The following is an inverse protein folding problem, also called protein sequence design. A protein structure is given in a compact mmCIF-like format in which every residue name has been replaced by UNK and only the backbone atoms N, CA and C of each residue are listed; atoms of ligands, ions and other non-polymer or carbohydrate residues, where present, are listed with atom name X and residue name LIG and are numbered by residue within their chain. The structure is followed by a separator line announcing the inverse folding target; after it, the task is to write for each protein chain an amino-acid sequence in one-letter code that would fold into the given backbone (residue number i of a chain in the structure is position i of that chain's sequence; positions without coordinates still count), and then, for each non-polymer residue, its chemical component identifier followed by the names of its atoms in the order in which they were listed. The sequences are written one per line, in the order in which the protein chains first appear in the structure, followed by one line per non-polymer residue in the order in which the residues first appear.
data_IF_664598132659
#
_entry.id   IF_664598132659
#
_cell.length_a   1.000
_cell.length_b   1.000
_cell.length_c   1.000
_cell.angle_alpha   90.00
_cell.angle_beta   90.00
_cell.angle_gamma   90.00
#
_symmetry.space_group_name_H-M   'P 1'
#
loop_
_entity.id
_entity.type
_entity.pdbx_description
1 polymer ?
#
# COMPACT_ATOMS: atom_id res chain seq x y z
N UNK A 1 13.51 -22.05 30.18
CA UNK A 1 11.79 -21.18 29.87
C UNK A 1 12.70 -19.84 28.89
N UNK A 2 13.66 -18.89 30.17
CA UNK A 2 13.99 -17.82 29.51
C UNK A 2 14.96 -17.49 28.50
N UNK A 3 15.28 -18.47 27.89
CA UNK A 3 16.43 -18.77 26.77
C UNK A 3 15.32 -18.04 25.83
N UNK A 4 14.03 -18.80 25.50
CA UNK A 4 12.93 -19.09 24.38
C UNK A 4 12.39 -17.81 24.59
N UNK A 5 12.09 -17.14 25.86
CA UNK A 5 11.85 -15.86 25.63
C UNK A 5 12.62 -15.01 25.17
N UNK A 6 13.59 -14.90 25.59
CA UNK A 6 14.48 -14.21 24.60
C UNK A 6 14.60 -14.02 23.30
N UNK A 7 14.57 -15.27 22.52
CA UNK A 7 14.53 -15.72 21.06
C UNK A 7 13.37 -14.82 20.73
N UNK A 8 12.31 -14.72 21.03
CA UNK A 8 10.97 -14.84 20.80
C UNK A 8 11.04 -12.90 20.56
N UNK A 9 11.31 -12.06 21.48
CA UNK A 9 11.75 -10.93 21.57
C UNK A 9 13.12 -10.31 20.46
N UNK A 10 14.00 -10.97 20.52
CA UNK A 10 14.68 -10.72 18.97
C UNK A 10 14.08 -10.88 17.72
N UNK A 11 13.29 -11.62 17.79
CA UNK A 11 12.28 -11.65 16.60
C UNK A 11 11.60 -10.64 16.32
N UNK A 12 10.98 -10.48 17.30
CA UNK A 12 9.34 -9.47 17.34
C UNK A 12 10.46 -7.57 16.72
N UNK A 13 11.72 -7.62 17.90
CA UNK A 13 12.27 -6.41 17.66
C UNK A 13 12.66 -6.51 15.80
N UNK A 14 13.41 -7.33 15.55
CA UNK A 14 13.71 -7.38 14.13
C UNK A 14 12.67 -7.41 13.15
N UNK A 15 11.68 -7.93 13.41
CA UNK A 15 10.08 -7.54 12.39
C UNK A 15 9.89 -6.18 12.55
N UNK A 16 9.88 -5.91 13.81
CA UNK A 16 9.62 -4.16 14.12
C UNK A 16 10.39 -3.58 13.55
N UNK A 17 11.62 -3.89 12.87
CA UNK A 17 12.86 -2.91 12.26
C UNK A 17 12.71 -3.26 10.65
N UNK A 18 12.16 -4.18 10.39
CA UNK A 18 11.83 -4.54 8.80
C UNK A 18 11.48 -3.04 8.01
N UNK A 19 12.28 -2.56 7.30
CA UNK A 19 11.95 -1.17 6.75
C UNK A 19 10.46 -0.82 6.19
N UNK A 20 10.16 -1.79 5.91
CA UNK A 20 8.08 -1.15 5.26
C UNK A 20 7.49 -1.46 7.04
N UNK A 21 7.97 -2.14 7.88
CA UNK A 21 6.52 -2.03 8.95
C UNK A 21 7.48 -1.14 9.62
N UNK A 22 8.21 -0.44 9.61
CA UNK A 22 8.95 0.36 10.22
C UNK A 22 8.69 2.04 9.15
N UNK A 23 8.56 1.69 8.42
CA UNK A 23 8.18 2.87 7.57
C UNK A 23 6.49 3.17 7.51
N UNK A 24 5.67 2.18 7.64
CA UNK A 24 3.89 2.24 8.20
C UNK A 24 4.21 2.53 9.37
N UNK A 25 4.82 2.38 10.63
CA UNK A 25 4.82 2.21 11.70
C UNK A 25 4.73 4.20 11.87
N UNK A 26 5.70 4.43 10.90
CA UNK A 26 6.51 6.07 11.36
C UNK A 26 4.95 6.73 10.66
N UNK A 27 4.59 6.60 9.27
CA UNK A 27 3.35 7.02 8.78
C UNK A 27 2.15 6.84 9.59
N UNK A 28 2.28 5.97 10.30
CA UNK A 28 0.87 5.55 11.12
C UNK A 28 0.64 6.39 12.41
N UNK A 29 2.06 6.59 12.66
CA UNK A 29 2.72 7.82 14.07
C UNK A 29 2.68 9.49 13.56
N UNK A 30 3.12 9.59 12.88
CA UNK A 30 3.19 11.01 12.39
C UNK A 30 2.43 11.62 11.42
N UNK A 31 1.18 11.18 10.86
CA UNK A 31 0.23 11.19 9.92
C UNK A 31 -0.64 11.84 11.18
N UNK A 32 -1.48 12.84 10.42
CA UNK A 32 -2.12 14.09 11.65
C UNK A 32 -3.79 13.01 11.13
N UNK A 33 -3.99 12.19 10.14
CA UNK A 33 -5.46 11.43 10.41
C UNK A 33 -5.05 9.95 10.04
N UNK A 34 -5.07 9.63 11.17
CA UNK A 34 -5.67 7.79 11.02
C UNK A 34 -6.49 7.61 10.06
N UNK A 35 -7.63 8.13 10.30
CA UNK A 35 -8.87 7.53 9.91
C UNK A 35 -8.58 7.74 7.50
N UNK A 36 -7.73 8.83 7.72
CA UNK A 36 -7.16 9.03 5.86
C UNK A 36 -6.39 7.73 5.14
N UNK A 37 -5.40 7.38 6.62
CA UNK A 37 -5.01 6.31 5.92
C UNK A 37 -5.76 4.61 5.91
N UNK A 38 -6.77 4.66 6.72
CA UNK A 38 -7.61 3.43 6.35
C UNK A 38 -8.56 3.63 5.06
N UNK A 39 -8.46 5.31 5.05
CA UNK A 39 -9.40 5.79 3.47
C UNK A 39 -8.97 5.30 2.71
N UNK A 40 -7.60 5.46 1.96
CA UNK A 40 -7.09 5.16 1.02
C UNK A 40 -6.12 3.71 0.94
N UNK A 41 -6.10 3.08 2.21
CA UNK A 41 -5.73 1.77 2.46
C UNK A 41 -7.19 1.04 1.81
N UNK A 42 -8.40 1.50 2.17
CA UNK A 42 -9.56 0.32 1.52
C UNK A 42 -9.57 0.98 0.01
N UNK A 43 -9.29 2.14 -0.84
CA UNK A 43 -9.24 2.48 -1.70
C UNK A 43 -8.72 1.56 -2.53
N UNK A 44 -7.06 1.00 -2.53
CA UNK A 44 -6.43 0.35 -2.83
C UNK A 44 -6.78 -1.15 -2.54
N UNK A 45 -7.30 -1.51 -1.60
CA UNK A 45 -8.31 -2.82 -1.54
C UNK A 45 -9.02 -3.00 -2.46
N UNK A 46 -9.69 -2.12 -2.58
CA UNK A 46 -10.94 -2.30 -3.22
C UNK A 46 -10.31 -2.45 -4.87
N UNK A 47 -8.90 -1.50 -5.47
CA UNK A 47 -8.25 -1.29 -6.73
C UNK A 47 -7.90 -3.05 -7.29
N UNK A 48 -6.80 -3.71 -6.06
CA UNK A 48 -6.37 -5.06 -5.91
C UNK A 48 -7.39 -6.18 -6.26
N UNK A 49 -8.74 -6.08 -5.84
CA UNK A 49 -9.60 -6.73 -6.14
C UNK A 49 -10.29 -6.84 -6.97
N UNK A 50 -9.90 -5.43 -7.92
CA UNK A 50 -10.59 -5.71 -9.12
C UNK A 50 -9.19 -6.53 -10.13
N UNK A 51 -8.16 -6.19 -10.04
CA UNK A 51 -7.22 -6.89 -10.61
C UNK A 51 -7.45 -8.42 -10.49
N UNK A 52 -8.55 -9.10 -9.79
CA UNK A 52 -8.46 -10.17 -9.56
C UNK A 52 -9.82 -10.55 -10.44
N UNK A 53 -10.19 -9.69 -11.17
CA UNK A 53 -11.34 -9.88 -11.70
C UNK A 53 -11.12 -10.16 -13.20
N UNK A 54 -9.82 -9.26 -13.78
CA UNK A 54 -9.17 -9.92 -15.09
C UNK A 54 -9.57 -11.38 -15.48
N UNK A 55 -8.67 -12.39 -14.14
CA UNK A 55 -8.14 -13.53 -14.92
C UNK A 55 -9.69 -14.32 -15.10
N UNK A 56 -10.57 -13.96 -14.42
CA UNK A 56 -12.22 -14.42 -14.34
C UNK A 56 -12.33 -14.15 -15.70
N UNK A 57 -12.52 -13.10 -16.42
CA UNK A 57 -13.07 -12.50 -17.72
C UNK A 57 -12.11 -13.29 -18.47
N UNK A 58 -10.84 -13.96 -18.61
CA UNK A 58 -10.24 -14.18 -19.56
C UNK A 58 -10.55 -15.83 -19.46
N UNK A 59 -10.78 -16.44 -18.52
CA UNK A 59 -11.16 -18.07 -18.51
C UNK A 59 -12.48 -17.55 -18.74
N UNK A 60 -13.56 -16.64 -18.31
CA UNK A 60 -14.36 -17.14 -19.63
C UNK A 60 -14.94 -16.48 -21.05
N UNK A 61 -14.14 -15.83 -21.32
CA UNK A 61 -13.53 -15.74 -23.09
C UNK A 61 -12.86 -17.08 -23.54
N UNK A 62 -12.07 -17.45 -22.74
CA UNK A 62 -11.32 -18.88 -23.03
C UNK A 62 -12.25 -20.13 -23.41
N UNK A 63 -12.80 -20.23 -22.83
CA UNK A 63 -14.05 -21.25 -22.17
C UNK A 63 -15.09 -21.28 -23.44
N UNK A 64 -15.46 -20.01 -23.73
CA UNK A 64 -16.53 -20.02 -24.85
C UNK A 64 -16.23 -20.17 -25.70
N UNK A 65 -15.09 -19.57 -26.65
CA UNK A 65 -13.85 -20.39 -27.73
C UNK A 65 -13.48 -21.57 -27.83
N UNK A 66 -13.22 -22.15 -26.68
CA UNK A 66 -12.94 -23.45 -26.82
C UNK A 66 -14.14 -24.45 -27.05
N UNK A 67 -15.40 -24.43 -26.41
CA UNK A 67 -16.35 -24.88 -26.56
C UNK A 67 -17.27 -25.01 -27.40
N UNK A 68 -17.31 -23.26 -27.92
CA UNK A 68 -18.58 -23.14 -28.66
C UNK A 68 -17.99 -22.44 -30.22
N UNK A 69 -16.52 -21.96 -30.30
CA UNK A 69 -15.68 -21.59 -31.33
C UNK A 69 -15.85 -20.26 -31.71
N UNK A 70 -15.97 -19.49 -32.25
CA UNK A 70 -16.62 -18.23 -32.43
C UNK A 70 -17.78 -18.08 -33.68
N UNK A 71 -18.68 -17.69 -33.00
CA UNK A 71 -20.12 -17.74 -34.12
C UNK A 71 -20.82 -16.78 -34.14
N UNK A 72 -21.49 -16.47 -34.86
CA UNK A 72 -22.25 -15.30 -35.23
C UNK A 72 -23.27 -15.01 -33.86
N UNK A 73 -24.01 -16.26 -33.33
CA UNK A 73 -24.35 -15.81 -31.95
C UNK A 73 -23.81 -15.94 -30.98
N UNK A 74 -22.38 -15.56 -30.69
CA UNK A 74 -21.42 -15.51 -29.37
C UNK A 74 -20.84 -14.33 -29.59
N UNK A 75 -20.33 -14.10 -30.97
CA UNK A 75 -19.42 -12.53 -30.93
C UNK A 75 -20.01 -11.39 -30.49
N UNK A 76 -21.41 -11.18 -30.52
CA UNK A 76 -21.33 -10.05 -29.52
C UNK A 76 -21.45 -10.27 -27.81
N UNK A 77 -21.16 -11.56 -27.48
CA UNK A 77 -21.20 -11.71 -26.38
C UNK A 77 -19.27 -11.84 -25.59
N UNK A 78 -18.88 -11.96 -26.90
CA UNK A 78 -17.13 -11.78 -26.92
C UNK A 78 -16.72 -10.53 -26.93
N UNK A 79 -17.28 -9.81 -27.74
CA UNK A 79 -17.48 -8.24 -27.79
C UNK A 79 -17.60 -7.43 -26.31
N UNK A 80 -18.95 -7.98 -25.72
CA UNK A 80 -18.64 -7.56 -24.34
C UNK A 80 -18.12 -8.23 -23.20
N UNK A 81 -17.64 -9.43 -23.15
CA UNK A 81 -16.33 -9.77 -22.52
C UNK A 81 -15.07 -9.03 -22.68
N UNK A 82 -14.41 -8.39 -23.57
CA UNK A 82 -13.32 -8.22 -24.30
C UNK A 82 -13.21 -6.95 -24.11
N UNK A 83 -14.30 -5.53 -23.93
CA UNK A 83 -15.22 -4.47 -24.02
C UNK A 83 -14.87 -4.18 -22.31
N UNK A 84 -15.38 -5.21 -21.35
CA UNK A 84 -15.31 -5.09 -19.91
C UNK A 84 -13.96 -4.56 -19.46
N UNK A 85 -12.93 -5.07 -20.04
CA UNK A 85 -10.90 -5.20 -19.71
C UNK A 85 -10.94 -3.34 -19.40
N UNK A 86 -11.57 -2.72 -20.26
CA UNK A 86 -11.73 -0.89 -20.90
C UNK A 86 -12.29 -0.74 -19.60
N UNK A 87 -13.75 -1.44 -19.48
CA UNK A 87 -14.49 -0.69 -18.24
C UNK A 87 -13.72 -1.37 -17.24
N UNK A 88 -13.18 -2.52 -16.68
CA UNK A 88 -12.58 -2.86 -15.26
C UNK A 88 -11.38 -2.34 -15.21
N UNK A 89 -10.33 -1.42 -16.11
CA UNK A 89 -9.06 -0.72 -16.22
C UNK A 89 -9.82 0.88 -15.86
N UNK A 90 -10.76 1.36 -16.14
CA UNK A 90 -11.38 2.49 -15.88
C UNK A 90 -12.02 2.55 -13.95
N UNK A 91 -12.25 1.38 -14.12
CA UNK A 91 -12.81 1.02 -12.89
C UNK A 91 -11.79 1.13 -11.70
N UNK A 92 -10.69 0.16 -11.73
CA UNK A 92 -9.60 0.32 -10.97
C UNK A 92 -8.82 1.60 -11.02
N UNK A 93 -8.69 2.20 -11.41
CA UNK A 93 -8.14 3.98 -11.84
C UNK A 93 -9.10 4.67 -11.17
N UNK A 94 -10.19 4.58 -11.03
CA UNK A 94 -11.48 5.23 -10.02
C UNK A 94 -10.89 5.18 -8.77
N UNK A 95 -10.49 4.17 -8.39
CA UNK A 95 -10.15 4.13 -6.77
C UNK A 95 -8.70 4.29 -6.61
N UNK A 96 -7.63 3.64 -7.54
CA UNK A 96 -6.28 3.71 -7.29
C UNK A 96 -5.51 5.18 -7.61
N UNK A 97 -5.79 5.61 -8.52
CA UNK A 97 -5.73 6.82 -8.25
C UNK A 97 -5.78 8.13 -7.20
N UNK A 98 -7.31 8.37 -7.40
CA UNK A 98 -7.25 8.81 -5.86
C UNK A 98 -6.57 8.02 -4.97
N UNK A 99 -6.34 6.85 -4.32
CA UNK A 99 -5.82 6.44 -3.24
C UNK A 99 -4.12 7.08 -3.55
N UNK A 100 -3.71 6.72 -4.53
CA UNK A 100 -2.18 7.40 -4.76
C UNK A 100 -1.89 8.61 -4.65
N UNK A 101 -2.98 9.54 -4.93
CA UNK A 101 -2.80 10.81 -4.77
C UNK A 101 -2.76 11.81 -3.18
N UNK A 102 -3.85 10.73 -2.71
CA UNK A 102 -4.41 10.99 -0.49
C UNK A 102 -3.30 10.26 -0.35
N UNK A 103 -2.11 9.28 -0.77
CA UNK A 103 -1.27 8.72 -0.06
C UNK A 103 -0.02 9.62 0.04
N UNK A 104 0.39 10.25 -1.23
CA UNK A 104 1.37 10.94 -1.38
C UNK A 104 1.44 12.18 -0.74
N UNK A 105 0.17 13.23 -0.67
CA UNK A 105 -0.25 13.67 0.41
C UNK A 105 -0.11 14.00 1.58
N UNK A 106 -0.50 12.13 2.51
CA UNK A 106 -0.48 12.35 3.51
C UNK A 106 1.35 11.94 3.63
N UNK A 107 1.93 11.59 2.60
CA UNK A 107 3.48 11.09 2.90
C UNK A 107 4.05 11.72 3.22
N UNK A 108 4.01 13.00 2.61
CA UNK A 108 4.45 14.85 2.74
C UNK A 108 4.68 14.86 4.01
N UNK A 109 3.45 15.40 4.40
CA UNK A 109 2.74 15.84 5.85
C UNK A 109 3.13 14.94 6.97
N UNK A 110 3.15 13.57 6.75
CA UNK A 110 4.01 12.86 7.75
C UNK A 110 5.39 12.57 7.77
N UNK A 111 6.12 13.26 6.63
CA UNK A 111 7.92 13.48 6.49
C UNK A 111 8.07 14.82 7.49
N UNK A 112 7.02 16.09 7.18
CA UNK A 112 7.76 17.15 7.63
C UNK A 112 7.20 16.98 8.96
N UNK A 113 6.12 16.08 9.68
CA UNK A 113 5.78 16.45 11.35
C UNK A 113 7.29 15.22 11.91
N UNK A 114 7.48 14.52 10.63
CA UNK A 114 8.87 13.38 11.58
C UNK A 114 9.95 14.06 11.59
N UNK A 115 9.97 15.32 10.81
CA UNK A 115 11.36 15.84 10.73
C UNK A 115 11.32 16.98 11.84
N UNK A 116 9.90 17.71 12.31
CA UNK A 116 9.77 18.87 12.90
C UNK A 116 10.09 18.26 14.69
N UNK A 117 9.80 17.41 14.50
CA UNK A 117 9.82 16.35 15.93
C UNK A 117 11.08 15.72 16.27
N UNK A 118 12.15 15.56 14.77
CA UNK A 118 13.47 14.93 15.14
C UNK A 118 14.48 16.46 15.23
N UNK A 119 14.35 17.14 14.86
CA UNK A 119 14.99 18.45 14.95
C UNK A 119 14.61 19.57 16.32
N UNK A 120 13.25 19.35 16.81
CA UNK A 120 13.16 19.32 17.95
C UNK A 120 13.90 18.77 19.13
N UNK A 121 13.69 17.79 19.14
CA UNK A 121 14.45 16.27 19.86
C UNK A 121 16.07 16.93 20.16
N UNK A 122 16.53 16.93 19.05
CA UNK A 122 18.30 16.98 18.81
C UNK A 122 18.62 18.31 19.22
N UNK A 123 17.91 19.48 18.84
CA UNK A 123 17.97 21.03 19.94
C UNK A 123 17.66 21.15 21.20
N UNK A 124 17.06 20.21 21.58
CA UNK A 124 16.90 20.27 22.92
C UNK A 124 17.77 19.43 24.33
N UNK A 125 18.58 18.54 23.34
CA UNK A 125 20.09 17.94 24.12
C UNK A 125 20.95 19.41 24.66
N UNK A 126 21.70 18.32 25.54
CA UNK A 126 22.81 19.24 25.60
C UNK A 126 23.84 19.26 25.27
N UNK A 127 25.03 20.43 25.31
CA UNK A 127 26.28 20.25 24.51
C UNK A 127 27.01 19.44 24.58
N UNK A 128 26.72 18.23 25.90
CA UNK A 128 27.25 17.13 25.99
C UNK A 128 27.34 16.23 24.76
N UNK A 129 26.20 15.81 24.99
CA UNK A 129 25.29 15.16 23.67
C UNK A 129 25.92 15.57 22.26
N UNK A 130 25.43 16.57 21.83
CA UNK A 130 26.08 17.58 20.79
C UNK A 130 27.68 17.20 20.18
N UNK A 131 28.45 16.62 21.45
CA UNK A 131 30.22 16.35 21.34
C UNK A 131 30.13 15.01 21.19
N UNK A 132 29.01 14.08 21.81
CA UNK A 132 29.33 12.79 21.58
C UNK A 132 28.93 12.21 20.42
N UNK A 133 27.58 13.09 19.58
CA UNK A 133 26.88 12.60 18.32
C UNK A 133 27.54 13.04 17.30
N UNK A 134 27.85 12.32 15.89
CA UNK A 134 28.36 12.95 14.92
C UNK A 134 26.98 13.23 14.07
N UNK A 135 26.81 13.91 13.16
CA UNK A 135 26.15 14.58 11.89
C UNK A 135 25.21 12.75 11.20
N UNK A 136 26.53 12.13 10.99
CA UNK A 136 26.11 10.67 10.25
C UNK A 136 24.94 9.93 11.17
N UNK A 137 25.14 10.00 12.41
CA UNK A 137 24.35 9.24 13.18
C UNK A 137 22.73 9.56 13.68
#
# INVERSE_FOLDING_TARGET
MQNIQNSYLALLEKIKNEPVIFMFQKMWKYSDSKKLIVFFSGLFLISNALLLVFPLIFEVILNEIQHNGVTENNINLLYLYISSFIGLSLLFWIFHGPARVLEGKNAVETEKNYQEKVIKNVLSQDLSWHTEKQSGD
#
